data_IF_232855546687
#
_entry.id   IF_232855546687
#
_cell.length_a   1.000
_cell.length_b   1.000
_cell.length_c   1.000
_cell.angle_alpha   90.00
_cell.angle_beta   90.00
_cell.angle_gamma   90.00
#
_symmetry.space_group_name_H-M   'P 1'
#
loop_
_entity.id
_entity.type
_entity.pdbx_description
1 polymer ?
#
# COMPACT_ATOMS: atom_id res chain seq x y z
N UNK A 1 11.62 17.74 6.83
CA UNK A 1 10.06 18.03 6.62
C UNK A 1 9.92 16.46 5.86
N UNK A 2 8.57 16.35 6.46
CA UNK A 2 7.72 14.87 6.52
C UNK A 2 7.35 14.86 4.59
N UNK A 3 7.83 13.62 4.49
CA UNK A 3 7.20 13.46 2.84
C UNK A 3 5.85 12.21 2.78
N UNK A 4 5.01 12.19 2.00
CA UNK A 4 3.46 11.56 2.58
C UNK A 4 3.37 11.01 0.79
N UNK A 5 4.14 9.71 0.76
CA UNK A 5 3.75 9.07 -0.99
C UNK A 5 2.72 8.01 -1.20
N UNK A 6 1.39 8.45 -2.02
CA UNK A 6 0.26 8.17 -1.95
C UNK A 6 0.13 7.19 -3.15
N UNK A 7 0.04 6.00 -3.38
CA UNK A 7 0.29 5.11 -4.79
C UNK A 7 -1.56 5.28 -4.73
N UNK A 8 -1.98 5.77 -5.91
CA UNK A 8 -3.40 5.79 -5.92
C UNK A 8 -4.20 5.82 -7.74
N UNK A 9 -5.37 5.46 -8.15
CA UNK A 9 -5.82 5.16 -9.35
C UNK A 9 -6.99 6.52 -9.15
N UNK A 10 -6.62 7.08 -10.44
CA UNK A 10 -7.77 7.93 -10.33
C UNK A 10 -9.19 7.98 -10.40
N UNK A 11 -9.71 6.42 -10.95
CA UNK A 11 -11.60 6.18 -10.88
C UNK A 11 -11.86 5.57 -9.54
N UNK A 12 -10.50 5.53 -8.33
CA UNK A 12 -10.97 4.74 -6.97
C UNK A 12 -11.48 5.87 -6.21
N UNK A 13 -12.72 5.54 -5.71
CA UNK A 13 -13.53 6.32 -4.69
C UNK A 13 -13.08 6.44 -3.63
N UNK A 14 -12.12 5.13 -2.61
CA UNK A 14 -10.96 5.51 -1.87
C UNK A 14 -10.34 6.28 -1.85
N UNK A 15 -9.44 6.06 -3.49
CA UNK A 15 -8.29 6.97 -3.21
C UNK A 15 -8.77 8.56 -3.36
N UNK A 16 -9.70 8.90 -3.88
CA UNK A 16 -10.38 10.49 -4.04
C UNK A 16 -10.70 11.02 -2.61
N UNK A 17 -11.05 10.18 -1.10
CA UNK A 17 -11.50 10.82 -0.39
C UNK A 17 -10.21 10.56 0.62
N UNK A 18 -9.07 9.85 0.38
CA UNK A 18 -7.97 9.80 1.03
C UNK A 18 -7.40 10.90 0.81
N UNK A 19 -6.69 11.46 -0.47
CA UNK A 19 -6.05 12.59 -1.23
C UNK A 19 -6.92 14.05 -0.58
N UNK A 20 -8.37 13.73 -0.83
CA UNK A 20 -8.86 15.12 -0.14
C UNK A 20 -8.61 15.36 1.50
N UNK A 21 -8.49 14.04 1.66
CA UNK A 21 -8.42 14.34 3.65
C UNK A 21 -6.87 15.11 4.15
N UNK A 22 -6.00 13.73 3.09
CA UNK A 22 -4.70 14.36 2.99
C UNK A 22 -4.41 16.10 2.77
N UNK A 23 -5.21 16.73 1.53
CA UNK A 23 -4.96 17.77 0.88
C UNK A 23 -5.22 18.57 2.21
N UNK A 24 -6.36 18.18 2.60
CA UNK A 24 -7.43 19.52 4.08
C UNK A 24 -6.15 19.38 5.06
N UNK A 25 -5.52 18.96 5.55
CA UNK A 25 -5.03 19.28 6.82
C UNK A 25 -3.12 19.43 6.51
N UNK A 26 -2.87 18.66 5.09
CA UNK A 26 -1.32 19.04 4.55
C UNK A 26 -1.79 20.83 4.93
N UNK A 27 -2.57 21.55 4.19
CA UNK A 27 -3.30 23.09 4.08
C UNK A 27 -2.59 23.73 5.29
N UNK A 28 -3.51 22.71 6.55
CA UNK A 28 -3.22 23.21 7.92
C UNK A 28 -1.81 23.02 8.33
N UNK A 29 -0.84 22.22 8.12
CA UNK A 29 0.47 21.86 8.94
C UNK A 29 1.24 22.01 7.53
N UNK A 30 2.25 22.82 7.12
CA UNK A 30 3.12 23.24 6.30
C UNK A 30 4.29 22.80 6.09
N UNK A 31 4.38 21.82 6.76
CA UNK A 31 5.92 20.48 6.80
C UNK A 31 5.80 19.48 6.07
N UNK A 32 4.70 19.02 5.33
CA UNK A 32 4.21 17.83 4.52
C UNK A 32 4.47 18.15 3.22
N UNK A 33 4.94 17.35 2.71
CA UNK A 33 4.98 17.30 1.24
C UNK A 33 4.28 15.84 0.53
N UNK A 34 3.54 16.43 -0.18
CA UNK A 34 2.42 15.66 -0.65
C UNK A 34 2.93 15.05 -2.20
N UNK A 35 3.29 13.48 -2.60
CA UNK A 35 3.65 12.98 -3.46
C UNK A 35 2.40 12.00 -3.96
N UNK A 36 1.58 12.27 -4.99
CA UNK A 36 0.48 11.49 -6.15
C UNK A 36 1.41 10.89 -6.72
N UNK A 37 1.22 9.27 -6.38
CA UNK A 37 1.75 8.46 -7.88
C UNK A 37 0.99 7.08 -8.16
N UNK A 38 0.75 7.37 -9.61
CA UNK A 38 -0.14 6.24 -10.10
C UNK A 38 0.09 4.63 -10.22
N UNK A 39 -0.88 3.85 -9.10
CA UNK A 39 -0.41 2.65 -8.96
C UNK A 39 -0.47 1.18 -9.81
N UNK A 40 -0.74 2.30 -11.28
CA UNK A 40 -0.86 1.23 -12.37
C UNK A 40 0.56 1.33 -12.90
N UNK A 41 0.89 3.22 -12.87
CA UNK A 41 2.31 2.81 -14.21
C UNK A 41 3.37 2.99 -13.32
N UNK A 42 3.13 3.64 -11.93
CA UNK A 42 4.49 3.74 -11.30
C UNK A 42 4.17 2.56 -10.00
N UNK A 43 4.12 2.21 -10.12
CA UNK A 43 3.69 0.57 -8.91
C UNK A 43 5.12 0.42 -8.51
N UNK A 44 4.96 0.15 -7.12
CA UNK A 44 6.76 -0.66 -6.28
C UNK A 44 7.28 -1.69 -7.10
N UNK A 45 8.45 -1.34 -7.60
CA UNK A 45 9.39 -2.78 -7.98
C UNK A 45 9.01 -3.92 -6.56
N UNK A 46 9.61 -5.06 -6.49
CA UNK A 46 9.32 -6.47 -6.37
C UNK A 46 10.69 -5.90 -4.37
N UNK A 47 11.76 -4.97 -4.97
CA UNK A 47 12.19 -5.06 -3.75
C UNK A 47 11.82 -3.71 -3.02
N UNK A 48 11.42 -2.54 -3.98
CA UNK A 48 10.58 -1.80 -2.80
C UNK A 48 9.34 -2.14 -2.20
N UNK A 49 8.41 -3.07 -2.88
CA UNK A 49 7.10 -3.87 -2.31
C UNK A 49 7.90 -4.63 -0.84
N UNK A 50 8.58 -5.19 -0.81
CA UNK A 50 9.52 -6.03 0.03
C UNK A 50 10.05 -4.79 1.48
N UNK A 51 10.48 -3.70 1.01
CA UNK A 51 10.66 -3.06 2.13
C UNK A 51 9.46 -2.75 2.57
N UNK A 52 8.33 -1.98 1.88
CA UNK A 52 7.71 -1.52 2.01
C UNK A 52 6.76 -2.73 3.35
N UNK A 53 6.43 -3.94 3.10
CA UNK A 53 5.88 -5.45 3.67
C UNK A 53 6.35 -5.28 4.93
N UNK A 54 8.07 -5.31 4.89
CA UNK A 54 8.68 -5.64 5.89
C UNK A 54 8.46 -4.14 6.93
N UNK A 55 8.45 -2.44 6.44
CA UNK A 55 8.29 -1.68 7.43
C UNK A 55 6.74 -1.42 8.16
N UNK A 56 5.56 -2.35 7.16
CA UNK A 56 4.17 -2.50 7.77
C UNK A 56 4.75 -3.12 8.33
N UNK A 57 4.99 -4.28 8.60
CA UNK A 57 5.02 -5.77 9.85
C UNK A 57 6.06 -5.25 10.40
N UNK A 58 7.32 -4.74 10.80
CA UNK A 58 8.11 -4.32 11.22
C UNK A 58 8.98 -6.11 11.43
N UNK A 59 9.36 -6.67 10.45
CA UNK A 59 9.12 -8.07 10.27
C UNK A 59 10.41 -8.12 8.89
N UNK A 60 10.94 -9.38 8.91
CA UNK A 60 11.92 -9.48 7.33
C UNK A 60 10.55 -10.36 6.70
N UNK A 61 10.98 -10.50 5.47
CA UNK A 61 10.18 -10.83 4.52
C UNK A 61 9.93 -12.22 4.66
N UNK A 62 11.32 -13.18 4.91
CA UNK A 62 11.10 -14.69 5.28
C UNK A 62 10.05 -14.77 6.75
N UNK A 63 9.77 -14.07 7.79
CA UNK A 63 8.75 -13.91 8.66
C UNK A 63 7.20 -13.67 8.40
N UNK A 64 7.32 -13.09 7.13
CA UNK A 64 5.68 -12.37 6.60
C UNK A 64 4.97 -13.52 6.40
N UNK A 65 3.65 -13.63 7.15
CA UNK A 65 2.60 -14.93 6.84
C UNK A 65 1.77 -13.97 5.85
N UNK A 66 1.02 -15.26 5.12
CA UNK A 66 -0.05 -15.25 3.94
C UNK A 66 -0.53 -14.52 4.34
N UNK A 67 -1.96 -14.12 5.54
CA UNK A 67 -2.56 -12.92 5.69
C UNK A 67 -2.25 -11.81 5.73
N UNK A 68 -0.81 -11.39 6.52
CA UNK A 68 0.15 -10.19 6.21
C UNK A 68 -0.21 -9.56 4.86
N UNK A 69 0.40 -10.86 3.72
CA UNK A 69 0.52 -10.64 2.65
C UNK A 69 -0.80 -10.00 1.70
N UNK A 70 -1.25 -10.91 2.27
CA UNK A 70 -3.00 -10.90 1.46
C UNK A 70 -3.44 -9.05 1.81
N UNK A 71 -3.25 -8.56 2.91
CA UNK A 71 -3.48 -7.42 3.19
C UNK A 71 -3.28 -6.43 2.20
N UNK A 72 -2.21 -6.67 1.42
CA UNK A 72 -1.38 -5.66 0.50
C UNK A 72 -2.21 -6.08 -0.83
N UNK A 73 -3.27 -6.77 -0.75
CA UNK A 73 -3.95 -7.44 -2.26
C UNK A 73 -5.06 -5.89 -2.57
N UNK A 74 -5.80 -5.45 -3.65
CA UNK A 74 -6.72 -5.28 -3.98
C UNK A 74 -8.05 -5.88 -4.01
N UNK A 75 -8.15 -6.69 -2.83
CA UNK A 75 -9.50 -8.30 -2.46
C UNK A 75 -10.83 -7.74 -3.47
N UNK A 76 -11.31 -6.29 -3.32
CA UNK A 76 -12.33 -6.04 -3.89
C UNK A 76 -12.02 -6.13 -5.29
N UNK A 77 -11.11 -6.14 -5.52
CA UNK A 77 -10.58 -5.61 -7.01
C UNK A 77 -11.27 -6.98 -8.05
N UNK A 78 -11.61 -7.12 -9.46
CA UNK A 78 -12.24 -7.90 -10.38
C UNK A 78 -11.05 -8.76 -10.26
N UNK A 79 -9.88 -7.88 -10.72
CA UNK A 79 -8.68 -8.91 -11.18
C UNK A 79 -8.31 -10.11 -10.23
N UNK A 80 -8.40 -9.77 -8.45
CA UNK A 80 -8.52 -10.88 -7.64
C UNK A 80 -9.44 -12.04 -7.08
N UNK A 81 -10.63 -11.56 -7.80
CA UNK A 81 -11.86 -12.50 -7.82
C UNK A 81 -11.38 -13.67 -9.09
N UNK A 82 -11.54 -12.83 -10.72
CA UNK A 82 -11.19 -13.28 -11.70
C UNK A 82 -10.06 -14.36 -11.86
N UNK A 83 -9.12 -14.08 -11.07
CA UNK A 83 -7.90 -15.03 -10.79
C UNK A 83 -8.13 -16.04 -9.47
N UNK A 84 -8.86 -15.76 -8.61
CA UNK A 84 -8.73 -16.96 -8.18
C UNK A 84 -7.75 -16.65 -6.91
N UNK A 85 -7.41 -14.91 -6.61
CA UNK A 85 -6.43 -14.93 -5.74
C UNK A 85 -6.61 -15.38 -4.38
N UNK A 86 -7.35 -15.72 -3.62
CA UNK A 86 -7.92 -15.94 -2.63
C UNK A 86 -7.62 -17.22 -2.27
N UNK A 87 -7.52 -18.28 -3.24
CA UNK A 87 -7.17 -19.16 -3.13
C UNK A 87 -5.65 -19.81 -3.52
N UNK A 88 -5.08 -18.93 -4.43
CA UNK A 88 -3.99 -19.08 -4.40
C UNK A 88 -2.79 -18.96 -3.71
N UNK A 89 -3.49 -17.75 -2.51
CA UNK A 89 -2.83 -17.18 -1.47
C UNK A 89 -3.04 -18.65 -0.14
N UNK A 90 -3.88 -18.93 -0.09
CA UNK A 90 -4.29 -20.52 0.74
C UNK A 90 -3.34 -21.43 0.17
N UNK A 91 -3.34 -21.89 -0.86
CA UNK A 91 -2.82 -22.90 -1.32
C UNK A 91 -1.48 -23.07 -0.96
N UNK A 92 -0.94 -24.00 0.15
CA UNK A 92 0.20 -23.99 1.03
C UNK A 92 1.26 -24.28 -0.08
N UNK A 93 1.46 -24.83 -1.46
CA UNK A 93 2.08 -25.15 -2.33
C UNK A 93 2.80 -23.74 -2.98
N UNK A 94 2.04 -22.48 -2.98
CA UNK A 94 2.89 -21.32 -3.50
C UNK A 94 3.74 -20.76 -2.03
N UNK A 95 4.60 -20.37 -2.86
CA UNK A 95 5.68 -20.04 -1.76
C UNK A 95 5.04 -18.37 -1.28
N UNK A 96 5.86 -17.24 -0.39
CA UNK A 96 5.76 -16.06 -0.12
C UNK A 96 6.31 -15.43 -1.38
N UNK A 97 7.12 -16.01 -2.36
CA UNK A 97 7.40 -15.42 -2.99
C UNK A 97 7.21 -15.42 -4.54
N UNK A 98 6.47 -16.30 -4.72
CA UNK A 98 5.22 -16.85 -5.41
C UNK A 98 4.08 -15.66 -5.65
N UNK A 99 3.73 -15.35 -3.99
CA UNK A 99 2.14 -14.65 -4.23
C UNK A 99 2.64 -13.70 -4.01
N UNK A 100 4.03 -13.04 -3.49
CA UNK A 100 4.81 -11.38 -4.06
C UNK A 100 4.91 -11.43 -5.29
N UNK A 101 5.02 -12.04 -6.02
CA UNK A 101 5.26 -12.25 -7.65
C UNK A 101 4.12 -11.92 -8.41
N UNK A 102 3.04 -12.17 -7.93
CA UNK A 102 1.35 -12.15 -8.26
C UNK A 102 1.15 -10.85 -7.67
N UNK A 103 1.50 -10.52 -6.65
CA UNK A 103 1.27 -8.97 -6.28
C UNK A 103 1.56 -7.91 -6.34
N UNK A 104 3.08 -7.94 -7.12
CA UNK A 104 3.25 -7.17 -8.14
C UNK A 104 3.50 -7.59 -9.36
N UNK A 105 2.97 -8.14 -9.83
CA UNK A 105 2.75 -8.92 -11.29
C UNK A 105 1.66 -7.26 -12.10
N UNK A 106 0.67 -6.85 -11.41
CA UNK A 106 0.19 -5.62 -11.88
C UNK A 106 -0.44 -4.63 -10.73
N UNK A 107 -0.15 -3.31 -11.23
CA UNK A 107 -0.66 -2.45 -9.66
C UNK A 107 -2.39 -2.46 -9.68
N UNK A 108 -3.01 -3.14 -10.82
CA UNK A 108 -4.45 -3.55 -10.35
C UNK A 108 -4.40 -4.23 -8.95
N UNK A 109 -3.39 -5.26 -8.88
CA UNK A 109 -3.79 -6.24 -7.54
C UNK A 109 -3.17 -5.60 -6.11
N UNK A 110 -2.35 -4.27 -6.12
CA UNK A 110 -2.26 -3.61 -5.62
C UNK A 110 -3.07 -3.07 -4.37
N UNK A 111 -3.53 -3.15 -3.18
CA UNK A 111 -4.59 -2.26 -2.48
C UNK A 111 -4.17 -0.65 -1.97
N UNK A 112 -5.47 -0.01 -2.83
CA UNK A 112 -5.38 1.28 -3.01
C UNK A 112 -6.29 1.85 -1.77
N UNK A 113 -5.66 3.24 -1.35
CA UNK A 113 -4.36 3.62 -1.40
C UNK A 113 -3.69 3.12 -0.88
N UNK A 114 -2.69 3.08 -1.28
CA UNK A 114 -0.93 2.61 -0.35
C UNK A 114 -0.40 3.79 -0.04
N UNK A 115 0.07 4.36 1.31
CA UNK A 115 0.78 5.38 1.97
C UNK A 115 1.82 4.89 2.25
N UNK A 116 3.15 5.70 1.65
CA UNK A 116 3.99 5.96 2.78
C UNK A 116 4.57 7.09 3.29
N UNK A 117 4.43 7.04 4.71
CA UNK A 117 4.87 8.74 5.20
C UNK A 117 6.32 8.07 5.76
N UNK A 118 7.10 9.00 5.24
CA UNK A 118 8.28 9.01 5.47
C UNK A 118 8.67 10.67 6.19
N UNK A 119 9.31 10.00 7.53
CA UNK A 119 9.56 11.21 8.50
C UNK A 119 11.06 11.48 8.47
N UNK A 120 11.44 12.68 9.27
CA UNK A 120 12.54 13.12 9.10
C UNK A 120 13.74 12.40 10.20
N UNK A 121 13.31 11.82 10.76
CA UNK A 121 14.41 10.79 11.78
C UNK A 121 14.53 9.66 11.08
N UNK A 122 14.05 9.34 10.13
CA UNK A 122 14.45 8.03 9.05
C UNK A 122 13.28 7.49 9.23
N UNK A 123 12.32 7.49 10.20
CA UNK A 123 10.72 6.43 10.42
C UNK A 123 10.15 6.53 9.07
N UNK A 124 9.47 5.31 8.87
CA UNK A 124 8.79 4.82 7.99
C UNK A 124 7.51 4.37 8.20
N UNK A 125 6.43 5.19 8.04
CA UNK A 125 4.70 4.36 8.34
C UNK A 125 4.00 3.88 6.74
N UNK A 126 3.58 2.87 7.18
CA UNK A 126 3.13 2.14 5.57
C UNK A 126 1.35 2.66 6.31
N UNK A 127 -0.03 2.43 5.25
CA UNK A 127 -1.02 2.92 5.48
C UNK A 127 -1.27 2.25 4.21
N UNK A 128 -2.57 1.33 4.73
CA UNK A 128 -3.12 0.18 3.42
C UNK A 128 -4.60 0.50 3.49
N UNK A 129 -5.52 1.28 2.54
CA UNK A 129 -6.48 1.76 2.26
C UNK A 129 -6.59 3.06 3.00
N UNK A 130 -8.13 3.39 3.31
CA UNK A 130 -8.15 4.51 3.85
C UNK A 130 -9.07 4.70 4.94
N UNK A 131 -8.69 4.77 6.44
CA UNK A 131 -9.24 4.71 7.65
C UNK A 131 -8.61 6.21 8.58
N UNK A 132 -9.08 6.70 8.66
CA UNK A 132 -9.59 8.42 8.94
C UNK A 132 -8.58 8.46 10.32
N UNK A 133 -8.49 7.03 11.10
CA UNK A 133 -8.23 7.28 12.47
C UNK A 133 -6.54 6.82 12.14
N UNK A 134 -6.52 6.24 11.31
CA UNK A 134 -4.68 6.13 10.89
C UNK A 134 -4.03 7.54 10.31
N UNK A 135 -5.19 8.08 9.53
CA UNK A 135 -4.67 9.18 8.83
C UNK A 135 -4.09 10.28 10.00
N UNK A 136 -4.72 10.32 11.07
CA UNK A 136 -4.34 11.51 11.69
C UNK A 136 -3.36 11.30 12.34
N UNK A 137 -2.48 10.16 12.54
CA UNK A 137 -1.07 10.13 12.83
C UNK A 137 -0.27 10.33 11.87
N UNK A 138 -0.28 11.35 11.04
CA UNK A 138 0.28 11.20 10.12
C UNK A 138 1.00 13.07 10.49
N UNK A 139 -0.18 13.75 10.91
CA UNK A 139 -0.02 15.41 11.19
C UNK A 139 0.45 15.61 12.67
#
# INVERSE_FOLDING_TARGET
>A
MKKVIVYCYNRCTTCKKAIKYLEENIAKNKNIELELKDIITEKPNLNEMIKIIEIKYNKKISEIKRDELKSFFNTSGILYRENNIKDKIKDEKNSIEDILNILISDGKMIKRPLVIVNEENDNKNILLGFKEEEYKNIF
#
